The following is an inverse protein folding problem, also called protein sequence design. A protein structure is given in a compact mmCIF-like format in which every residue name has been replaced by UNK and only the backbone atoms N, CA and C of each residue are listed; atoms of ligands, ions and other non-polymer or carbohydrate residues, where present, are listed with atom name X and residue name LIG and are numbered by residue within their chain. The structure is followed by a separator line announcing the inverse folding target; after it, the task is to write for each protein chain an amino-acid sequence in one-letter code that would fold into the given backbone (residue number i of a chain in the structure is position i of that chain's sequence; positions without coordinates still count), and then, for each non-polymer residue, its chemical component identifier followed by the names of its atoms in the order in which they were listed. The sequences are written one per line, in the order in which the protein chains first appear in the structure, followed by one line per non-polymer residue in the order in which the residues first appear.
data_IF_772462123514
#
_entry.id   IF_772462123514
#
_cell.length_a   1.000
_cell.length_b   1.000
_cell.length_c   1.000
_cell.angle_alpha   90.00
_cell.angle_beta   90.00
_cell.angle_gamma   90.00
#
_symmetry.space_group_name_H-M   'P 1'
#
loop_
_entity.id
_entity.type
_entity.pdbx_description
1 polymer ?
#
# COMPACT_ATOMS: atom_id res chain seq x y z
N UNK A 1 -4.88 -9.42 -11.62
CA UNK A 1 -5.40 -10.80 -11.48
C UNK A 1 -5.96 -12.12 -11.75
N UNK A 2 -5.79 -12.13 -13.43
CA UNK A 2 -5.82 -13.33 -14.19
C UNK A 2 -5.17 -14.09 -14.35
N UNK A 3 -3.50 -13.48 -14.05
CA UNK A 3 -2.40 -14.68 -13.79
C UNK A 3 -2.20 -14.92 -12.36
N UNK A 4 -2.94 -14.18 -11.45
CA UNK A 4 -2.84 -14.52 -9.65
C UNK A 4 -3.77 -15.84 -9.62
N UNK A 5 -4.94 -15.83 -10.50
CA UNK A 5 -5.80 -16.87 -10.48
C UNK A 5 -5.55 -18.34 -11.32
N UNK A 6 -4.82 -17.65 -12.66
CA UNK A 6 -3.90 -19.02 -13.12
C UNK A 6 -3.14 -19.58 -12.62
N UNK A 7 -2.42 -19.15 -11.77
CA UNK A 7 -1.33 -19.56 -10.76
C UNK A 7 -1.83 -20.26 -10.11
N UNK A 8 -2.49 -19.70 -9.00
CA UNK A 8 -3.57 -20.68 -8.17
C UNK A 8 -4.24 -21.88 -8.37
N UNK A 9 -5.29 -21.50 -9.44
CA UNK A 9 -6.07 -22.47 -10.04
C UNK A 9 -4.92 -23.85 -10.62
N UNK A 10 -4.03 -23.46 -10.93
CA UNK A 10 -3.05 -24.49 -11.54
C UNK A 10 -2.18 -25.23 -10.15
N UNK A 11 -2.25 -24.73 -9.04
CA UNK A 11 -1.73 -25.14 -7.98
C UNK A 11 -0.32 -24.99 -7.95
N UNK A 12 0.00 -24.03 -8.47
CA UNK A 12 1.51 -23.41 -8.81
C UNK A 12 1.59 -21.97 -7.53
N UNK A 13 1.21 -21.93 -6.65
CA UNK A 13 0.84 -20.93 -5.74
C UNK A 13 1.99 -20.46 -4.66
N UNK A 14 2.56 -22.07 -4.29
CA UNK A 14 3.61 -21.95 -3.81
C UNK A 14 4.87 -22.75 -4.41
N UNK A 15 4.70 -22.54 -5.62
CA UNK A 15 5.96 -23.07 -6.68
C UNK A 15 6.66 -21.84 -7.34
N UNK A 16 7.94 -22.69 -7.64
CA UNK A 16 8.75 -21.65 -8.70
C UNK A 16 8.21 -20.73 -9.84
N UNK A 17 7.13 -21.83 -10.67
CA UNK A 17 6.82 -21.61 -11.53
C UNK A 17 6.04 -20.13 -12.10
N UNK A 18 5.57 -19.52 -10.69
CA UNK A 18 5.15 -18.08 -10.27
C UNK A 18 6.13 -17.19 -10.75
N UNK A 19 7.46 -17.64 -10.52
CA UNK A 19 8.48 -16.56 -11.05
C UNK A 19 8.68 -16.50 -12.43
N UNK A 20 8.97 -17.20 -12.86
CA UNK A 20 8.76 -17.87 -14.69
C UNK A 20 7.86 -17.44 -15.15
N UNK A 21 6.43 -17.61 -14.55
CA UNK A 21 5.07 -16.86 -15.46
C UNK A 21 5.41 -15.21 -15.03
N UNK A 22 5.66 -14.95 -14.04
CA UNK A 22 6.06 -13.23 -13.83
C UNK A 22 7.72 -12.82 -14.53
N UNK A 23 8.99 -13.61 -15.07
CA UNK A 23 9.73 -12.92 -15.83
C UNK A 23 9.31 -13.24 -17.41
N UNK A 24 8.58 -14.17 -17.60
CA UNK A 24 8.14 -13.97 -19.07
C UNK A 24 7.29 -12.81 -19.60
N UNK A 25 5.99 -12.84 -18.61
CA UNK A 25 5.72 -11.84 -18.81
C UNK A 25 6.41 -10.25 -18.62
N UNK A 26 7.32 -10.10 -18.27
CA UNK A 26 7.88 -8.84 -17.67
C UNK A 26 8.70 -9.08 -19.45
N UNK A 27 9.45 -9.80 -19.64
CA UNK A 27 10.04 -10.10 -20.89
C UNK A 27 9.20 -9.54 -22.30
N UNK A 28 7.97 -10.13 -22.59
CA UNK A 28 6.94 -9.18 -23.34
C UNK A 28 6.50 -8.34 -23.17
N UNK A 29 6.35 -7.24 -22.02
CA UNK A 29 6.09 -6.05 -21.93
C UNK A 29 6.94 -5.06 -22.14
N UNK A 30 8.25 -5.55 -22.04
CA UNK A 30 9.75 -4.87 -22.41
C UNK A 30 10.09 -4.79 -23.71
N UNK A 31 9.28 -6.31 -24.44
CA UNK A 31 9.70 -6.03 -26.09
C UNK A 31 8.58 -4.93 -26.16
N UNK A 32 7.30 -5.28 -25.58
CA UNK A 32 6.28 -4.17 -26.15
C UNK A 32 6.34 -2.75 -25.90
N UNK A 33 7.11 -2.62 -25.03
CA UNK A 33 7.60 -0.69 -24.71
C UNK A 33 8.67 -0.56 -25.46
N UNK A 34 9.14 -1.09 -26.56
CA UNK A 34 10.03 -0.89 -27.66
C UNK A 34 9.25 -0.33 -28.58
N UNK A 35 7.66 -1.08 -29.02
CA UNK A 35 6.85 -0.90 -30.01
C UNK A 35 6.80 1.11 -29.77
N UNK A 36 6.72 1.07 -28.84
CA UNK A 36 5.39 2.43 -28.09
C UNK A 36 6.74 3.49 -29.17
N UNK A 37 5.93 4.38 -29.29
CA UNK A 37 5.80 5.83 -29.64
C UNK A 37 7.23 6.77 -29.24
N UNK A 38 7.90 7.40 -30.00
CA UNK A 38 8.90 7.91 -29.16
C UNK A 38 8.75 9.23 -28.73
N UNK A 39 7.95 9.82 -27.28
CA UNK A 39 7.97 11.24 -27.39
C UNK A 39 8.89 11.70 -26.88
N UNK A 40 9.26 13.02 -28.05
CA UNK A 40 10.45 13.84 -27.36
C UNK A 40 10.02 14.65 -25.97
N UNK A 41 10.79 14.94 -25.08
CA UNK A 41 10.73 15.88 -23.91
C UNK A 41 10.56 17.43 -24.50
N UNK A 42 9.79 17.88 -24.17
CA UNK A 42 9.52 19.47 -24.64
C UNK A 42 10.65 19.86 -23.11
N UNK A 43 11.54 21.00 -23.86
CA UNK A 43 12.49 22.00 -23.06
C UNK A 43 13.08 20.94 -22.13
N UNK A 44 14.26 20.03 -22.80
CA UNK A 44 15.35 19.56 -22.02
C UNK A 44 15.90 20.42 -22.37
N UNK A 45 15.91 21.13 -20.74
CA UNK A 45 17.01 22.04 -20.45
C UNK A 45 18.15 21.62 -20.35
N UNK A 46 19.20 21.96 -21.41
CA UNK A 46 20.44 21.35 -21.81
C UNK A 46 21.31 21.88 -20.65
N UNK A 47 21.15 22.30 -19.05
CA UNK A 47 21.89 22.57 -18.25
C UNK A 47 21.70 22.62 -16.70
N UNK A 48 20.75 21.29 -16.83
CA UNK A 48 20.29 21.32 -15.34
C UNK A 48 21.35 20.69 -14.49
N UNK A 49 21.40 21.22 -13.46
CA UNK A 49 22.34 20.44 -12.68
C UNK A 49 21.64 19.14 -11.78
N UNK A 50 23.35 18.44 -11.31
CA UNK A 50 23.04 17.06 -10.91
C UNK A 50 22.07 16.70 -9.90
N UNK A 51 21.87 18.03 -8.89
CA UNK A 51 20.87 18.62 -8.11
C UNK A 51 19.69 18.11 -8.43
N UNK A 52 19.14 19.06 -9.33
CA UNK A 52 18.01 19.17 -10.23
C UNK A 52 17.89 18.31 -10.66
N UNK A 53 18.52 17.03 -11.46
CA UNK A 53 18.18 16.14 -12.49
C UNK A 53 17.47 14.60 -11.31
N UNK A 54 18.40 14.78 -9.85
CA UNK A 54 18.25 13.72 -8.86
C UNK A 54 16.81 14.35 -7.98
N UNK A 55 16.45 15.15 -8.54
CA UNK A 55 15.16 16.06 -7.48
C UNK A 55 15.22 16.23 -6.64
N UNK A 56 16.70 16.55 -5.66
CA UNK A 56 16.86 16.69 -4.70
C UNK A 56 16.66 17.83 -3.96
N UNK A 57 16.31 18.75 -5.44
CA UNK A 57 15.82 20.33 -4.56
C UNK A 57 14.29 20.04 -3.64
N UNK A 58 13.72 18.81 -3.94
CA UNK A 58 12.93 18.71 -3.08
C UNK A 58 12.64 18.67 -1.53
N UNK A 59 13.97 18.35 -1.14
CA UNK A 59 14.25 18.08 0.31
C UNK A 59 14.14 19.75 0.96
N UNK A 60 14.15 20.49 0.19
CA UNK A 60 13.90 21.88 1.21
C UNK A 60 12.69 22.27 1.49
N UNK A 61 11.94 21.09 0.66
CA UNK A 61 9.84 21.27 0.83
C UNK A 61 10.38 20.45 2.61
N UNK A 62 10.83 19.99 3.31
CA UNK A 62 11.50 19.91 5.13
C UNK A 62 11.28 21.34 5.44
N UNK A 63 11.55 22.22 5.09
CA UNK A 63 11.46 23.50 5.65
C UNK A 63 10.12 23.95 5.96
N UNK A 64 9.29 23.70 5.03
CA UNK A 64 7.95 23.70 5.24
C UNK A 64 7.43 23.51 5.94
N UNK A 65 6.91 23.15 7.59
CA UNK A 65 6.20 22.52 7.98
C UNK A 65 5.07 21.59 8.09
N UNK A 66 4.40 22.11 6.84
CA UNK A 66 3.11 21.34 6.25
C UNK A 66 3.81 20.87 5.43
N UNK A 67 4.71 20.63 5.05
CA UNK A 67 5.09 19.80 4.17
C UNK A 67 6.20 18.56 4.43
N UNK A 68 7.06 18.96 5.42
CA UNK A 68 7.82 17.78 6.37
C UNK A 68 6.70 17.27 6.94
N UNK A 69 5.62 17.64 7.57
CA UNK A 69 4.14 16.49 8.23
C UNK A 69 3.78 15.57 7.23
N UNK A 70 3.62 16.20 5.92
CA UNK A 70 3.15 15.16 4.69
C UNK A 70 4.05 14.58 4.58
N UNK A 71 5.42 14.54 4.01
CA UNK A 71 6.21 13.67 3.46
C UNK A 71 6.20 12.75 4.99
N UNK A 72 6.33 12.82 6.38
CA UNK A 72 6.00 12.28 7.55
C UNK A 72 5.28 11.43 7.52
N UNK A 73 4.23 11.39 7.68
CA UNK A 73 2.68 10.43 7.36
C UNK A 73 2.90 9.55 5.91
N UNK A 74 3.17 10.32 4.83
CA UNK A 74 3.59 9.22 3.83
C UNK A 74 4.44 8.30 4.06
N UNK A 75 5.23 8.28 4.86
CA UNK A 75 6.71 7.45 5.25
C UNK A 75 5.44 6.18 6.26
N UNK A 76 4.78 6.59 7.15
CA UNK A 76 4.61 6.09 8.36
C UNK A 76 3.04 4.96 7.36
N UNK A 77 2.58 5.47 6.43
CA UNK A 77 1.76 4.73 5.60
C UNK A 77 2.28 3.94 4.61
N UNK A 78 3.50 4.18 4.06
CA UNK A 78 3.92 3.50 3.35
C UNK A 78 4.75 2.25 3.91
N UNK A 79 4.84 2.64 5.20
CA UNK A 79 5.10 1.07 6.21
C UNK A 79 3.31 -0.10 6.52
N UNK A 80 2.50 0.81 6.64
CA UNK A 80 1.15 -0.40 6.60
C UNK A 80 1.10 -0.88 5.10
N UNK A 81 1.57 -0.44 4.02
CA UNK A 81 1.24 -0.80 3.35
C UNK A 81 2.56 -1.74 3.05
N UNK A 82 3.65 -1.76 3.21
CA UNK A 82 4.65 -3.10 3.10
C UNK A 82 4.38 -4.18 4.37
N UNK A 83 3.65 -4.15 5.45
CA UNK A 83 3.18 -4.76 6.09
C UNK A 83 2.31 -6.00 5.69
N UNK A 84 1.44 -5.30 5.20
CA UNK A 84 0.14 -5.97 4.00
C UNK A 84 1.15 -7.03 3.59
N UNK A 85 1.90 -6.35 2.35
CA UNK A 85 3.10 -6.91 1.38
C UNK A 85 3.43 -8.08 1.40
N UNK A 86 4.19 -7.68 2.93
CA UNK A 86 4.99 -8.86 3.21
C UNK A 86 4.20 -10.28 4.10
N UNK A 87 3.37 -9.79 4.59
CA UNK A 87 2.53 -10.98 5.23
C UNK A 87 1.20 -11.37 5.41
N UNK A 88 0.52 -10.43 4.39
CA UNK A 88 -0.58 -10.88 4.26
C UNK A 88 -1.36 -12.05 3.64
N UNK A 89 -0.28 -13.05 2.72
CA UNK A 89 -0.27 -14.11 2.29
C UNK A 89 -0.01 -15.36 3.31
N UNK A 90 0.90 -14.82 3.61
CA UNK A 90 1.75 -16.00 5.02
C UNK A 90 0.38 -15.63 6.18
N UNK A 91 -0.05 -14.97 6.37
CA UNK A 91 -1.21 -15.14 7.16
C UNK A 91 -2.27 -16.27 7.28
N UNK A 92 -2.58 -15.88 5.81
CA UNK A 92 -3.44 -16.91 4.77
C UNK A 92 -3.16 -18.09 4.85
N UNK A 93 -1.70 -18.35 4.65
CA UNK A 93 -1.07 -19.85 4.62
C UNK A 93 -1.21 -20.06 6.11
N UNK A 94 -1.07 -19.38 6.92
CA UNK A 94 -0.89 -19.86 8.21
C UNK A 94 -1.52 -21.13 8.86
N UNK A 95 -3.05 -20.71 8.40
CA UNK A 95 -3.93 -21.56 8.74
C UNK A 95 -3.84 -23.14 8.41
N UNK A 96 -3.11 -23.13 7.81
CA UNK A 96 -2.78 -24.97 7.08
C UNK A 96 -2.25 -25.80 8.36
N UNK A 97 -1.69 -24.68 9.22
CA UNK A 97 -1.01 -25.49 10.10
C UNK A 97 -1.87 -26.12 11.31
N UNK A 98 -3.72 -25.70 11.29
CA UNK A 98 -4.74 -26.24 11.81
C UNK A 98 -5.07 -27.45 11.23
N UNK A 99 -5.64 -28.26 12.06
CA UNK A 99 -6.33 -29.66 11.42
C UNK A 99 -7.87 -29.13 10.83
N UNK A 100 -8.43 -27.92 11.34
CA UNK A 100 -9.61 -27.69 11.22
C UNK A 100 -9.82 -27.12 9.87
N UNK A 101 -8.72 -25.93 9.11
CA UNK A 101 -8.52 -25.18 8.17
C UNK A 101 -8.04 -25.49 7.76
N UNK A 102 -6.86 -26.79 6.92
CA UNK A 102 -6.26 -27.27 6.39
C UNK A 102 -7.16 -27.56 5.35
N UNK A 103 -6.64 -27.32 3.82
CA UNK A 103 -7.40 -27.67 2.89
C UNK A 103 -8.23 -27.02 2.37
N UNK A 104 -8.70 -25.90 3.19
CA UNK A 104 -10.00 -24.82 2.98
C UNK A 104 -9.78 -23.61 1.80
N UNK A 105 -10.51 -23.31 1.14
CA UNK A 105 -10.25 -22.36 0.20
C UNK A 105 -9.44 -21.04 0.44
N UNK A 106 -9.97 -20.50 1.42
CA UNK A 106 -8.96 -19.12 1.65
C UNK A 106 -7.23 -19.94 1.87
N UNK A 107 -6.84 -20.98 2.87
CA UNK A 107 -5.75 -21.12 2.43
C UNK A 107 -5.09 -21.96 1.04
N UNK A 108 -5.83 -23.08 0.34
CA UNK A 108 -5.64 -23.10 -0.69
C UNK A 108 -5.69 -22.29 -2.26
N UNK A 109 -6.24 -20.88 -2.41
CA UNK A 109 -6.68 -19.97 -2.98
C UNK A 109 -6.32 -18.56 -2.47
N UNK A 110 -5.13 -18.38 -1.15
CA UNK A 110 -4.73 -16.94 -0.46
C UNK A 110 -4.42 -16.04 -1.62
N UNK A 111 -3.90 -15.95 -2.86
CA UNK A 111 -4.15 -15.36 -3.68
C UNK A 111 -5.06 -14.94 -4.74
N UNK A 112 -6.26 -16.09 -4.54
CA UNK A 112 -7.64 -15.43 -5.26
C UNK A 112 -7.72 -14.61 -4.48
N UNK A 113 -8.07 -14.85 -3.17
CA UNK A 113 -8.63 -13.76 -1.64
C UNK A 113 -7.87 -12.66 -1.59
N UNK A 114 -6.69 -12.52 -1.96
CA UNK A 114 -5.87 -11.64 -1.80
C UNK A 114 -6.01 -10.14 -3.06
N UNK A 115 -6.79 -11.22 -4.65
CA UNK A 115 -6.99 -10.46 -5.45
C UNK A 115 -8.23 -9.58 -5.56
N UNK A 116 -9.08 -9.72 -4.36
CA UNK A 116 -10.49 -8.62 -3.91
C UNK A 116 -10.08 -7.53 -3.66
N UNK A 117 -8.44 -7.60 -3.20
CA UNK A 117 -8.15 -6.31 -2.80
C UNK A 117 -7.65 -5.42 -4.17
N UNK A 118 -7.33 -5.60 -5.29
CA UNK A 118 -6.90 -5.26 -6.30
C UNK A 118 -8.21 -4.51 -6.95
N UNK A 119 -9.31 -5.82 -6.74
CA UNK A 119 -10.65 -5.57 -7.77
C UNK A 119 -11.28 -4.28 -7.15
N UNK A 120 -11.01 -4.19 -5.38
CA UNK A 120 -11.69 -3.45 -4.47
C UNK A 120 -11.09 -1.74 -4.66
N UNK A 121 -9.39 -1.71 -5.28
CA UNK A 121 -8.63 -0.41 -5.26
C UNK A 121 -9.72 -0.02 -6.90
N UNK A 122 -9.51 -0.78 -7.55
CA UNK A 122 -9.95 -0.60 -8.77
C UNK A 122 -11.39 0.26 -8.96
N UNK A 123 -12.17 -0.12 -7.86
CA UNK A 123 -13.55 0.37 -7.91
C UNK A 123 -13.56 1.57 -7.40
N UNK A 124 -12.80 1.78 -6.08
CA UNK A 124 -12.20 2.53 -5.29
C UNK A 124 -11.86 4.31 -5.85
N UNK A 125 -10.86 3.40 -6.73
CA UNK A 125 -10.37 4.52 -7.52
C UNK A 125 -11.37 5.69 -8.53
N UNK A 126 -12.37 4.95 -8.39
CA UNK A 126 -13.58 5.38 -9.37
C UNK A 126 -14.48 6.63 -8.68
N UNK A 127 -14.08 6.24 -6.95
CA UNK A 127 -15.04 7.25 -6.27
C UNK A 127 -14.46 8.70 -6.15
N UNK A 128 -12.90 8.43 -5.71
CA UNK A 128 -12.53 9.30 -5.31
C UNK A 128 -12.21 10.73 -5.82
N UNK A 129 -12.61 11.14 -6.90
CA UNK A 129 -12.99 12.53 -7.15
C UNK A 129 -14.44 13.13 -6.72
N UNK A 130 -15.51 12.11 -6.01
CA UNK A 130 -16.89 12.40 -5.25
C UNK A 130 -16.00 12.56 -3.87
N UNK A 131 -14.74 11.93 -3.15
CA UNK A 131 -14.68 11.93 -2.16
C UNK A 131 -13.93 12.97 -2.11
N UNK A 132 -13.12 13.63 -2.82
CA UNK A 132 -12.31 14.81 -2.77
C UNK A 132 -13.03 16.24 -2.58
N UNK A 133 -14.18 16.00 -3.84
CA UNK A 133 -14.78 16.93 -3.92
C UNK A 133 -15.71 17.64 -2.88
N UNK A 134 -16.21 16.41 -1.83
CA UNK A 134 -17.26 16.28 -1.10
C UNK A 134 -16.55 16.48 0.31
N UNK A 135 -15.32 15.73 0.43
CA UNK A 135 -14.87 16.08 1.57
C UNK A 135 -13.21 16.56 1.80
N UNK A 136 -13.09 16.90 0.94
CA UNK A 136 -11.53 17.37 0.64
C UNK A 136 -10.37 16.77 1.21
N UNK A 137 -8.99 17.15 0.41
CA UNK A 137 -8.29 16.16 0.73
C UNK A 137 -7.73 15.76 2.09
N UNK A 138 -7.49 16.51 3.30
CA UNK A 138 -7.24 16.18 4.46
C UNK A 138 -8.11 14.85 4.61
N UNK A 139 -9.56 15.01 4.45
CA UNK A 139 -10.91 14.33 5.28
C UNK A 139 -10.56 12.92 3.89
N UNK A 140 -10.12 12.62 2.90
CA UNK A 140 -9.64 11.46 2.37
C UNK A 140 -8.69 10.53 2.73
N UNK A 141 -7.76 11.90 3.20
CA UNK A 141 -6.61 10.99 3.53
C UNK A 141 -6.62 10.41 5.01
N UNK A 142 -7.41 11.00 6.17
CA UNK A 142 -7.78 10.79 7.17
C UNK A 142 -8.22 9.08 6.80
N UNK A 143 -9.32 8.94 5.83
CA UNK A 143 -10.70 8.42 5.47
C UNK A 143 -9.65 6.77 5.31
N UNK A 144 -8.75 7.08 4.64
CA UNK A 144 -7.21 6.29 4.25
C UNK A 144 -6.75 5.72 5.66
N UNK A 145 -6.28 6.61 6.32
CA UNK A 145 -6.18 5.85 7.65
C UNK A 145 -6.44 5.46 8.33
N UNK A 146 -8.02 5.72 8.90
CA UNK A 146 -8.86 4.73 9.48
C UNK A 146 -9.20 3.50 8.75
N UNK A 147 -9.38 3.54 7.52
CA UNK A 147 -9.27 2.24 6.33
C UNK A 147 -8.01 1.18 6.83
N UNK A 148 -7.04 1.86 6.65
CA UNK A 148 -5.94 0.83 7.23
C UNK A 148 -6.23 0.64 8.35
N UNK A 149 -6.52 1.57 9.72
CA UNK A 149 -6.74 0.55 10.64
C UNK A 149 -8.12 -0.42 11.02
N UNK A 150 -9.05 -0.53 10.01
CA UNK A 150 -10.15 -1.21 9.86
C UNK A 150 -9.59 -2.74 9.29
N UNK A 151 -8.88 -2.77 8.30
CA UNK A 151 -8.25 -3.86 7.53
C UNK A 151 -7.86 -4.75 8.76
N UNK A 152 -6.58 -3.97 9.59
CA UNK A 152 -5.92 -4.64 10.73
C UNK A 152 -6.47 -5.32 11.33
N UNK A 153 -7.63 -4.78 11.90
CA UNK A 153 -8.52 -4.89 12.56
C UNK A 153 -9.39 -6.11 12.50
N UNK A 154 -9.94 -6.06 10.82
CA UNK A 154 -10.65 -7.09 10.47
C UNK A 154 -9.78 -8.25 10.23
N UNK A 155 -8.39 -8.07 10.08
CA UNK A 155 -7.28 -9.24 9.88
C UNK A 155 -7.04 -10.50 11.47
N UNK A 156 -7.45 -9.18 12.02
CA UNK A 156 -6.68 -9.93 13.54
C UNK A 156 -8.52 -10.78 14.26
N UNK A 157 -9.17 -10.51 13.60
CA UNK A 157 -10.48 -11.50 14.26
C UNK A 157 -10.97 -12.52 13.10
N UNK A 158 -10.32 -11.95 11.58
CA UNK A 158 -10.39 -13.37 10.44
C UNK A 158 -9.89 -14.98 10.44
N UNK A 159 -10.57 -15.55 10.08
CA UNK A 159 -10.11 -16.92 10.27
C UNK A 159 -11.29 -17.23 9.08
N UNK A 160 -10.49 -18.97 9.11
CA UNK A 160 -11.46 -19.75 7.74
C UNK A 160 -12.82 -20.32 8.07
N UNK A 161 -13.41 -20.08 9.35
CA UNK A 161 -14.96 -19.69 9.68
C UNK A 161 -16.10 -18.64 8.86
N UNK A 162 -16.45 -19.22 8.49
CA UNK A 162 -18.06 -18.62 7.68
C UNK A 162 -17.89 -17.23 8.32
N UNK A 163 -17.90 -16.76 9.56
CA UNK A 163 -18.21 -15.29 9.94
C UNK A 163 -16.52 -14.71 9.76
N UNK A 164 -15.82 -15.81 10.25
CA UNK A 164 -14.27 -14.68 9.82
C UNK A 164 -13.72 -14.66 8.28
N UNK A 165 -14.55 -15.54 7.50
CA UNK A 165 -14.11 -15.72 5.83
C UNK A 165 -14.66 -13.86 5.61
N UNK A 166 -15.75 -13.52 6.21
CA UNK A 166 -16.76 -12.10 5.84
C UNK A 166 -15.52 -11.00 6.45
N UNK A 167 -15.28 -11.38 7.53
CA UNK A 167 -13.93 -10.76 7.94
C UNK A 167 -12.79 -10.22 6.74
N UNK A 168 -12.18 -11.14 6.83
CA UNK A 168 -11.02 -11.37 6.06
C UNK A 168 -11.57 -10.56 4.55
N UNK A 169 -12.64 -11.38 4.01
CA UNK A 169 -13.37 -10.10 2.76
C UNK A 169 -13.11 -8.79 2.78
N UNK A 170 -14.44 -8.73 3.96
CA UNK A 170 -14.29 -7.27 3.97
C UNK A 170 -13.07 -6.35 4.55
N UNK A 171 -12.19 -6.87 5.30
CA UNK A 171 -10.70 -6.48 5.02
C UNK A 171 -9.77 -6.35 3.85
N UNK A 172 -10.18 -7.00 2.38
CA UNK A 172 -9.82 -6.98 1.47
C UNK A 172 -9.97 -5.75 0.76
N UNK A 173 -11.92 -5.74 1.00
CA UNK A 173 -12.52 -4.79 0.47
C UNK A 173 -12.11 -3.20 0.87
N UNK A 174 -11.85 -3.23 2.21
CA UNK A 174 -11.32 -1.84 2.82
C UNK A 174 -10.06 -1.30 2.24
N UNK A 175 -9.15 -2.28 1.77
CA UNK A 175 -7.80 -1.70 1.03
C UNK A 175 -8.05 -0.94 -0.17
N UNK A 176 -8.48 -1.26 -0.99
CA UNK A 176 -9.28 -0.32 -2.14
C UNK A 176 -9.00 1.10 -1.55
N UNK A 177 -9.75 1.20 -0.50
CA UNK A 177 -10.16 2.35 0.33
C UNK A 177 -8.66 3.01 1.47
N UNK A 178 -7.58 2.18 1.67
CA UNK A 178 -6.50 2.67 2.41
C UNK A 178 -5.69 3.07 1.69
N UNK A 179 -5.45 2.45 0.40
CA UNK A 179 -4.15 2.84 -0.09
C UNK A 179 -4.63 3.89 -1.08
N UNK A 180 -5.56 3.95 -1.70
CA UNK A 180 -5.86 4.71 -3.27
C UNK A 180 -6.27 5.91 -2.54
N UNK A 181 -6.99 6.01 -1.61
CA UNK A 181 -7.10 7.37 -1.14
C UNK A 181 -6.27 8.50 -0.45
N UNK A 182 -5.05 7.65 -0.09
CA UNK A 182 -3.95 8.56 0.37
C UNK A 182 -2.89 8.75 -0.69
N UNK A 183 -2.66 8.08 -1.84
CA UNK A 183 -1.97 8.20 -2.78
C UNK A 183 -2.26 9.56 -3.85
N UNK A 184 -3.60 9.04 -3.82
CA UNK A 184 -4.38 10.01 -5.01
C UNK A 184 -4.32 11.58 -4.19
N UNK A 185 -4.77 11.36 -3.19
CA UNK A 185 -5.05 12.68 -2.31
C UNK A 185 -3.76 13.53 -1.75
N UNK A 186 -2.49 12.89 -1.63
CA UNK A 186 -1.70 12.69 -1.24
C UNK A 186 -0.61 13.87 -3.10
N UNK A 187 -0.86 13.15 -3.77
CA UNK A 187 -0.41 13.97 -5.00
C UNK A 187 -1.15 14.94 -5.58
N UNK A 188 -2.76 14.99 -5.33
CA UNK A 188 -2.87 16.54 -5.54
C UNK A 188 -2.51 17.18 -4.59
N UNK A 189 -2.81 17.03 -3.48
CA UNK A 189 -2.15 18.05 -2.07
C UNK A 189 -0.35 18.47 -2.94
N UNK A 190 0.30 17.35 -3.34
CA UNK A 190 1.38 18.22 -3.79
C UNK A 190 1.39 18.94 -4.82
N UNK A 191 0.36 18.83 -5.83
CA UNK A 191 -0.06 19.58 -7.08
C UNK A 191 0.01 20.72 -6.63
N UNK A 192 -0.87 20.74 -5.62
CA UNK A 192 -1.27 22.07 -5.19
C UNK A 192 -0.74 22.97 -4.56
N UNK A 193 0.32 22.20 -3.52
CA UNK A 193 1.06 23.55 -2.87
C UNK A 193 2.29 23.70 -3.19
N UNK A 194 2.73 22.77 -4.01
CA UNK A 194 4.19 23.17 -4.82
C UNK A 194 4.09 24.08 -5.79
N UNK A 195 4.94 24.92 -5.90
CA UNK A 195 5.12 25.69 -7.36
C UNK A 195 5.63 24.72 -9.01
N UNK A 196 5.11 24.92 -9.96
CA UNK A 196 4.91 24.21 -10.92
C UNK A 196 6.69 23.76 -11.31
N UNK A 197 7.86 24.72 -11.28
CA UNK A 197 9.10 23.97 -11.27
C UNK A 197 9.60 22.62 -10.43
N UNK A 198 8.91 22.73 -9.60
CA UNK A 198 10.18 21.68 -8.82
C UNK A 198 8.64 20.57 -8.36
N UNK A 199 7.49 20.47 -9.31
CA UNK A 199 6.54 19.16 -8.68
C UNK A 199 6.79 18.37 -8.56
N UNK A 200 6.81 17.89 -9.82
CA UNK A 200 8.11 16.70 -10.21
C UNK A 200 8.74 15.96 -9.36
N UNK A 201 9.81 17.03 -9.07
CA UNK A 201 10.66 15.95 -7.79
C UNK A 201 9.85 16.14 -6.62
N UNK A 202 9.08 16.81 -5.92
CA UNK A 202 8.27 16.76 -4.86
C UNK A 202 7.43 15.34 -4.99
N UNK A 203 6.53 15.16 -6.38
CA UNK A 203 6.47 13.92 -6.56
C UNK A 203 6.86 12.70 -6.27
N UNK A 204 8.02 12.93 -6.73
CA UNK A 204 9.10 12.07 -6.69
C UNK A 204 9.42 11.62 -5.35
N UNK A 205 9.77 12.38 -4.41
CA UNK A 205 9.91 12.92 -2.84
C UNK A 205 8.90 12.40 -2.32
N UNK A 206 7.40 12.14 -2.44
CA UNK A 206 6.56 11.70 -2.03
C UNK A 206 6.33 9.84 -2.02
N UNK A 207 6.58 9.65 -3.61
CA UNK A 207 6.66 8.28 -3.76
C UNK A 207 8.34 7.61 -2.92
N UNK A 208 9.08 8.40 -2.99
CA UNK A 208 11.17 7.88 -1.93
C UNK A 208 10.02 7.47 -0.71
N UNK A 209 9.25 8.75 -0.33
CA UNK A 209 8.48 8.34 1.36
C UNK A 209 7.92 7.33 1.27
N UNK A 210 6.88 6.85 0.68
CA UNK A 210 6.11 6.21 0.62
C UNK A 210 6.51 4.82 0.17
N UNK A 211 6.95 4.40 -0.62
CA UNK A 211 7.64 3.05 -1.18
C UNK A 211 9.15 2.79 -1.02
N UNK A 212 9.70 3.92 -0.89
CA UNK A 212 11.37 3.68 -0.23
C UNK A 212 11.34 3.65 0.92
N UNK A 213 11.59 4.92 2.01
CA UNK A 213 11.34 5.01 3.45
C UNK A 213 10.61 4.73 4.26
N UNK A 214 9.24 4.45 3.46
CA UNK A 214 7.95 3.44 4.41
C UNK A 214 8.34 2.17 4.24
N UNK A 215 8.51 1.84 3.22
CA UNK A 215 9.04 0.27 2.92
C UNK A 215 9.63 -0.31 3.85
N UNK A 216 11.26 0.15 3.34
CA UNK A 216 12.36 0.28 4.74
C UNK A 216 11.85 -0.12 6.37
N UNK A 217 10.99 0.61 6.63
CA UNK A 217 10.88 1.42 7.91
C UNK A 217 9.49 0.07 8.26
N UNK A 218 8.61 -0.15 7.44
CA UNK A 218 7.65 -0.99 7.36
C UNK A 218 8.20 -2.97 7.61
N UNK A 219 9.21 -2.96 6.60
CA UNK A 219 9.87 -4.28 6.32
C UNK A 219 10.60 -4.67 8.22
N UNK A 220 11.19 -3.43 8.46
CA UNK A 220 12.18 -3.76 9.44
C UNK A 220 11.53 -3.82 10.32
N UNK A 221 9.93 -2.67 10.75
CA UNK A 221 9.53 -2.81 11.89
C UNK A 221 8.55 -4.40 12.05
N UNK A 222 8.08 -4.64 11.11
CA UNK A 222 7.11 -5.92 10.59
C UNK A 222 7.67 -6.60 11.14
N UNK A 223 8.90 -7.14 10.76
CA UNK A 223 9.91 -8.32 10.96
C UNK A 223 10.06 -8.60 12.40
N UNK A 224 10.42 -7.70 13.06
CA UNK A 224 10.64 -8.05 14.16
C UNK A 224 9.79 -7.89 15.38
N UNK A 225 8.40 -7.37 15.04
CA UNK A 225 6.96 -7.74 15.37
C UNK A 225 6.35 -9.20 15.41
N UNK A 226 6.66 -9.50 14.28
CA UNK A 226 6.47 -10.87 13.85
C UNK A 226 7.20 -11.88 14.52
N UNK A 227 8.27 -11.65 14.32
CA UNK A 227 9.49 -12.70 15.03
C UNK A 227 8.95 -12.43 16.37
N UNK A 228 8.56 -11.62 17.35
CA UNK A 228 8.08 -11.43 18.72
C UNK A 228 7.21 -12.30 18.97
N UNK A 229 6.09 -12.22 18.69
CA UNK A 229 4.97 -13.09 18.63
C UNK A 229 5.07 -13.94 17.91
N UNK A 230 6.42 -15.48 17.67
CA UNK A 230 6.39 -16.46 16.88
C UNK A 230 6.94 -17.30 17.82
N UNK A 231 6.47 -18.37 18.39
CA UNK A 231 6.70 -19.38 19.44
C UNK A 231 7.42 -20.26 18.69
N UNK A 232 8.18 -20.89 18.28
CA UNK A 232 8.43 -22.54 17.98
C UNK A 232 7.24 -22.67 16.44
N UNK A 233 7.69 -21.76 15.52
CA UNK A 233 6.95 -21.59 14.30
C UNK A 233 5.72 -21.34 14.54
N UNK A 234 5.45 -21.07 15.57
CA UNK A 234 3.67 -20.46 15.60
C UNK A 234 3.24 -19.17 15.75
N UNK A 235 3.35 -18.71 14.76
CA UNK A 235 3.16 -16.36 15.25
C UNK A 235 1.47 -16.69 15.71
N UNK A 236 1.08 -15.69 16.60
CA UNK A 236 0.26 -15.39 16.79
C UNK A 236 -0.34 -14.36 16.18
N UNK A 237 -1.20 -14.63 15.08
CA UNK A 237 -1.04 -13.43 14.16
C UNK A 237 -2.19 -12.12 14.82
N UNK A 238 -3.06 -12.51 15.93
CA UNK A 238 -4.09 -12.03 16.36
C UNK A 238 -3.71 -10.55 16.73
N UNK A 239 -2.50 -10.94 17.66
CA UNK A 239 -1.83 -9.92 18.09
C UNK A 239 -0.65 -9.04 17.60
N UNK A 240 -0.38 -9.60 16.65
CA UNK A 240 0.64 -8.90 15.28
C UNK A 240 -0.51 -7.92 14.50
N UNK A 241 -1.56 -8.24 14.00
CA UNK A 241 -2.62 -7.23 13.25
C UNK A 241 -3.13 -6.41 14.73
N UNK A 242 -3.71 -6.77 15.89
CA UNK A 242 -3.54 -5.69 16.43
C UNK A 242 -2.89 -4.55 16.89
N UNK A 243 -1.76 -5.04 17.12
CA UNK A 243 -0.46 -3.68 16.97
C UNK A 243 -0.44 -3.27 16.07
N UNK A 244 -0.46 -3.35 14.65
CA UNK A 244 -0.72 -2.91 13.51
C UNK A 244 -2.15 -2.01 13.41
N UNK A 245 -3.51 -2.59 13.95
CA UNK A 245 -4.47 -1.80 13.88
C UNK A 245 -4.56 -0.30 15.14
N UNK A 246 -3.49 -0.90 16.16
CA UNK A 246 -3.31 0.25 17.29
C UNK A 246 -2.25 1.28 16.58
N UNK A 247 -1.24 0.84 15.73
CA UNK A 247 -1.01 1.78 15.32
C UNK A 247 -1.44 2.70 14.27
N UNK A 248 -2.26 2.10 13.35
CA UNK A 248 -2.41 3.11 12.24
C UNK A 248 -3.53 4.04 12.96
N UNK A 249 -4.41 2.90 14.34
CA UNK A 249 -5.12 4.59 15.56
C UNK A 249 -4.35 5.66 15.72
N UNK A 250 -3.07 5.18 16.20
CA UNK A 250 -2.39 6.52 17.11
C UNK A 250 -2.15 7.14 15.82
N UNK A 251 -1.78 6.82 14.21
CA UNK A 251 -1.33 7.67 13.32
C UNK A 251 -2.45 8.47 12.51
N UNK A 252 -3.92 8.25 13.04
CA UNK A 252 -5.53 8.69 12.62
C UNK A 252 -5.26 9.99 13.38
N UNK A 253 -5.01 9.55 15.14
CA UNK A 253 -5.24 10.56 15.84
C UNK A 253 -3.96 11.84 15.67
N UNK A 254 -2.97 11.30 15.77
CA UNK A 254 -1.48 12.49 14.92
C UNK A 254 -1.70 13.21 13.82
N UNK A 255 -2.45 12.45 12.63
CA UNK A 255 -3.08 13.07 11.72
C UNK A 255 -3.91 14.57 11.99
N UNK A 256 -5.07 14.04 12.86
CA UNK A 256 -6.12 15.27 12.64
C UNK A 256 -5.69 16.04 13.65
N UNK A 257 -4.26 15.81 14.84
CA UNK A 257 -3.71 16.87 15.56
C UNK A 257 -2.77 18.00 14.52
N UNK A 258 -1.68 17.03 13.85
CA UNK A 258 -0.52 17.72 13.41
C UNK A 258 -0.93 18.20 12.34
N UNK A 259 -2.17 17.89 11.20
CA UNK A 259 -2.12 18.37 9.83
C UNK A 259 -3.02 19.07 9.55
N UNK A 260 -2.85 20.12 9.70
CA UNK A 260 -3.82 21.67 9.47
C UNK A 260 -3.38 21.38 8.38
N UNK A 261 -4.98 21.10 7.59
CA UNK A 261 -5.18 21.90 6.04
C UNK A 261 -6.53 22.51 5.96
N UNK A 262 -6.83 23.48 5.35
CA UNK A 262 -8.38 23.79 4.98
C UNK A 262 -8.22 23.48 3.54
N UNK A 263 -9.38 22.78 3.46
CA UNK A 263 -10.53 22.98 2.49
C UNK A 263 -10.95 24.31 1.32
N UNK A 264 -10.37 24.99 0.31
CA UNK A 264 -10.31 25.99 -0.15
C UNK A 264 -11.22 25.62 -1.50
#
# INVERSE_FOLDING_TARGET
ILAMWGVSFSGFELSHMQLYIGATLSVLLTLFTLTLPHIPVANAQRNQSWTEMLGLNAFALFKNKRMAIFFIFSMMLGAELQITNMFGNTFLHSFDKDPLFAGSFIVEHASVLMSISQISETLFILTIPFFLSRYGIKNVMLISIVAWMLRFGLFAFGDPTPFGTVLLVLSMIVYGCAFDFFNISGSVFVEKEVRPEIRASAQGMFLMMTNGFGCILGGMVSGKVVEHFTVEGITDWQSVWLIFAGYSLVLAFAFVALFKYKHV
#
